data_IF_691034401920
#
_entry.id   IF_691034401920
#
_cell.length_a   1.000
_cell.length_b   1.000
_cell.length_c   1.000
_cell.angle_alpha   90.00
_cell.angle_beta   90.00
_cell.angle_gamma   90.00
#
_symmetry.space_group_name_H-M   'P 1'
#
loop_
_entity.id
_entity.type
_entity.pdbx_description
1 polymer ?
#
# COMPACT_ATOMS: atom_id res chain seq x y z
N UNK A 1 -16.22 -23.89 -10.55
CA UNK A 1 -16.32 -22.90 -9.82
C UNK A 1 -17.95 -22.53 -10.08
N UNK A 2 -19.19 -22.57 -8.83
CA UNK A 2 -20.30 -22.36 -8.98
C UNK A 2 -20.90 -20.64 -9.12
N UNK A 3 -21.76 -20.51 -10.25
CA UNK A 3 -22.02 -19.30 -10.22
C UNK A 3 -22.67 -18.68 -9.11
N UNK A 4 -23.25 -19.16 -8.10
CA UNK A 4 -24.11 -18.44 -7.36
C UNK A 4 -24.07 -19.10 -6.25
N UNK A 5 -23.71 -18.83 -4.74
CA UNK A 5 -24.23 -19.27 -3.52
C UNK A 5 -25.02 -18.48 -2.47
N UNK A 6 -26.13 -19.60 -2.07
CA UNK A 6 -27.37 -19.20 -0.77
C UNK A 6 -27.54 -20.20 -0.21
N UNK A 7 -27.83 -18.95 0.92
CA UNK A 7 -27.75 -20.05 2.36
C UNK A 7 -29.51 -20.26 2.48
N UNK A 8 -29.95 -21.51 2.63
CA UNK A 8 -31.37 -21.74 3.42
C UNK A 8 -31.46 -22.33 4.47
N UNK A 9 -32.33 -21.87 5.18
CA UNK A 9 -32.20 -22.37 6.67
C UNK A 9 -32.66 -23.85 6.33
N UNK A 10 -33.29 -24.49 5.59
CA UNK A 10 -33.94 -25.73 5.01
C UNK A 10 -33.74 -26.50 4.20
N UNK A 11 -33.30 -27.43 3.74
CA UNK A 11 -33.17 -28.29 2.42
C UNK A 11 -34.66 -28.87 1.71
N UNK A 12 -35.51 -28.80 0.94
CA UNK A 12 -36.66 -28.88 1.02
C UNK A 12 -36.61 -30.37 0.46
N UNK A 13 -37.78 -31.28 1.07
CA UNK A 13 -37.35 -32.57 0.75
C UNK A 13 -38.54 -33.08 0.45
N UNK A 14 -38.30 -34.44 -0.36
CA UNK A 14 -39.80 -34.93 -0.83
C UNK A 14 -40.57 -36.06 0.32
N UNK A 15 -41.59 -36.71 -0.17
CA UNK A 15 -42.25 -37.60 1.55
C UNK A 15 -41.15 -38.92 1.35
N UNK A 16 -40.01 -39.19 0.58
CA UNK A 16 -39.47 -40.33 0.56
C UNK A 16 -38.11 -39.72 0.53
N UNK A 17 -37.90 -38.67 1.62
CA UNK A 17 -36.64 -38.16 1.90
C UNK A 17 -35.72 -37.57 0.61
N UNK A 18 -35.64 -37.49 -0.13
CA UNK A 18 -34.92 -37.46 -1.43
C UNK A 18 -34.97 -35.83 -1.41
N UNK A 19 -34.15 -35.11 -1.77
CA UNK A 19 -34.00 -33.58 -2.30
C UNK A 19 -35.50 -33.00 -3.43
N UNK A 20 -36.26 -31.96 -2.78
CA UNK A 20 -37.37 -31.73 -4.10
C UNK A 20 -36.57 -30.41 -4.64
N UNK A 21 -35.61 -30.78 -5.82
CA UNK A 21 -35.21 -29.58 -6.59
C UNK A 21 -36.02 -28.87 -6.91
N UNK A 22 -37.36 -28.89 -7.62
CA UNK A 22 -38.36 -27.59 -8.03
C UNK A 22 -38.85 -26.89 -6.81
N UNK A 23 -38.56 -27.19 -5.62
CA UNK A 23 -39.21 -26.39 -4.52
C UNK A 23 -37.94 -25.61 -3.78
N UNK A 24 -37.02 -25.61 -3.98
CA UNK A 24 -35.55 -24.87 -4.42
C UNK A 24 -35.85 -23.41 -4.49
N UNK A 25 -35.94 -22.48 -3.57
CA UNK A 25 -36.11 -21.15 -3.92
C UNK A 25 -34.91 -20.87 -5.29
N UNK A 26 -35.58 -20.26 -6.40
CA UNK A 26 -35.44 -19.13 -7.95
C UNK A 26 -33.65 -18.52 -6.89
N UNK A 27 -32.84 -18.80 -7.25
CA UNK A 27 -31.47 -17.97 -7.13
C UNK A 27 -31.59 -16.64 -7.36
N UNK A 28 -31.96 -15.44 -6.35
CA UNK A 28 -32.16 -14.43 -6.38
C UNK A 28 -31.42 -13.40 -7.44
N UNK A 29 -31.20 -13.21 -8.27
CA UNK A 29 -30.57 -12.66 -9.64
C UNK A 29 -31.14 -11.13 -8.36
N UNK A 30 -30.37 -10.87 -7.99
CA UNK A 30 -30.29 -8.85 -7.52
C UNK A 30 -29.33 -8.72 -8.83
N UNK A 31 -30.70 -7.74 -9.48
CA UNK A 31 -30.46 -7.59 -10.80
C UNK A 31 -28.86 -5.89 -10.02
N UNK A 32 -28.06 -6.00 -9.68
CA UNK A 32 -26.75 -5.27 -10.07
C UNK A 32 -26.89 -4.84 -11.40
N UNK A 33 -28.09 -3.67 -11.91
CA UNK A 33 -27.78 -2.92 -12.71
C UNK A 33 -26.70 -1.73 -12.56
N UNK A 34 -25.41 -2.26 -12.88
CA UNK A 34 -24.89 -0.74 -14.17
C UNK A 34 -24.05 -0.39 -12.94
N UNK A 35 -22.98 -0.51 -12.82
CA UNK A 35 -21.55 -0.13 -12.93
C UNK A 35 -20.58 -1.18 -12.32
N UNK A 36 -20.62 -1.87 -12.79
CA UNK A 36 -19.22 -3.00 -12.62
C UNK A 36 -18.19 -2.53 -13.97
N UNK A 37 -18.07 -1.23 -13.03
CA UNK A 37 -16.44 -0.98 -13.64
C UNK A 37 -15.76 -1.89 -12.45
N UNK A 38 -14.87 -2.92 -12.89
CA UNK A 38 -14.07 -3.92 -12.07
C UNK A 38 -13.33 -3.41 -10.90
N UNK A 39 -14.02 -3.22 -10.11
CA UNK A 39 -14.00 -2.74 -8.22
C UNK A 39 -12.99 -4.39 -7.84
N UNK A 40 -11.65 -3.52 -8.01
CA UNK A 40 -10.78 -3.86 -7.54
C UNK A 40 -10.68 -4.54 -5.85
N UNK A 41 -10.22 -5.50 -5.45
CA UNK A 41 -10.30 -6.16 -4.12
C UNK A 41 -10.55 -4.86 -3.44
N UNK A 42 -11.16 -4.22 -2.46
CA UNK A 42 -11.82 -2.88 -1.94
C UNK A 42 -10.38 -2.86 -1.03
N UNK A 43 -9.41 -2.45 -1.34
CA UNK A 43 -7.65 -1.69 -0.18
C UNK A 43 -8.15 -1.31 0.83
N UNK A 44 -7.33 -1.61 2.06
CA UNK A 44 -7.68 -0.63 2.96
C UNK A 44 -7.79 0.21 3.08
N UNK A 45 -7.18 1.20 2.66
CA UNK A 45 -7.54 2.97 1.84
C UNK A 45 -8.50 2.96 1.84
N UNK A 46 -9.28 2.06 0.95
CA UNK A 46 -10.67 2.95 0.39
C UNK A 46 -11.53 3.00 1.14
N UNK A 47 -11.17 1.72 2.41
CA UNK A 47 -12.19 1.46 3.36
C UNK A 47 -12.11 2.67 4.53
N UNK A 48 -11.23 3.03 5.01
CA UNK A 48 -10.82 4.29 5.52
C UNK A 48 -10.97 5.41 4.76
N UNK A 49 -11.08 6.03 3.83
CA UNK A 49 -11.32 7.23 3.08
C UNK A 49 -12.77 7.05 2.77
N UNK A 50 -13.60 5.83 2.53
CA UNK A 50 -14.77 5.40 2.63
C UNK A 50 -15.32 6.41 4.13
N UNK A 51 -14.90 5.85 5.27
CA UNK A 51 -15.88 6.10 6.63
C UNK A 51 -15.08 7.56 6.34
N UNK A 52 -14.29 7.81 6.53
CA UNK A 52 -13.80 9.20 6.94
C UNK A 52 -14.73 10.22 6.32
N UNK A 53 -15.33 9.76 5.03
CA UNK A 53 -16.48 10.83 3.93
C UNK A 53 -17.75 10.16 4.84
N UNK A 54 -18.11 9.39 5.03
CA UNK A 54 -19.13 8.87 5.35
C UNK A 54 -19.38 9.91 7.44
N UNK A 55 -18.51 9.67 7.51
CA UNK A 55 -18.67 10.77 8.75
C UNK A 55 -18.12 12.32 8.90
N UNK A 56 -18.02 12.49 8.06
CA UNK A 56 -17.57 14.29 7.31
C UNK A 56 -19.04 14.36 6.76
N UNK A 57 -19.74 13.99 6.05
CA UNK A 57 -20.88 13.68 5.07
C UNK A 57 -22.06 13.77 5.53
N UNK A 58 -22.26 12.43 6.78
CA UNK A 58 -23.17 12.29 7.54
C UNK A 58 -24.47 11.47 6.04
N UNK A 59 -23.39 10.86 5.21
CA UNK A 59 -24.33 10.13 4.34
C UNK A 59 -24.05 8.73 4.13
N UNK A 60 -24.40 7.50 4.73
CA UNK A 60 -24.23 6.64 3.52
C UNK A 60 -25.18 5.42 3.02
N UNK A 61 -24.56 4.64 1.99
CA UNK A 61 -23.51 4.09 1.97
C UNK A 61 -22.65 5.41 1.08
N UNK A 62 -21.15 5.64 1.49
CA UNK A 62 -20.63 6.52 -0.17
C UNK A 62 -19.92 5.38 -0.89
N UNK A 63 -20.19 5.65 -2.17
CA UNK A 63 -19.68 4.88 -3.30
C UNK A 63 -18.19 5.19 -3.65
N UNK A 64 -17.02 4.46 -4.23
CA UNK A 64 -15.53 4.67 -4.71
C UNK A 64 -15.85 5.93 -5.38
N UNK A 65 -16.50 5.79 -6.07
CA UNK A 65 -16.53 6.87 -7.44
C UNK A 65 -17.63 7.98 -7.09
N UNK A 66 -18.62 7.95 -6.11
CA UNK A 66 -19.35 9.16 -5.65
C UNK A 66 -18.65 10.37 -5.56
N UNK A 67 -18.80 11.53 -5.94
CA UNK A 67 -18.47 12.68 -6.22
C UNK A 67 -18.51 13.66 -4.77
N UNK A 68 -18.00 13.49 -4.25
CA UNK A 68 -17.38 14.92 -2.43
C UNK A 68 -18.32 15.48 -2.46
N UNK A 69 -18.52 16.80 -3.48
CA UNK A 69 -19.94 17.83 -3.51
C UNK A 69 -21.05 17.68 -3.97
N UNK A 70 -21.38 15.89 -4.68
CA UNK A 70 -23.03 15.81 -4.95
C UNK A 70 -23.42 15.23 -3.86
N UNK A 71 -22.76 15.17 -3.09
CA UNK A 71 -22.56 14.19 -1.64
C UNK A 71 -23.02 15.38 -0.63
N UNK A 72 -23.03 16.67 -0.94
CA UNK A 72 -23.40 17.82 0.05
C UNK A 72 -21.98 18.37 0.42
N UNK A 73 -20.34 18.12 0.09
CA UNK A 73 -19.17 18.24 0.50
C UNK A 73 -19.14 19.69 0.03
N UNK A 74 -18.56 20.53 0.73
CA UNK A 74 -18.27 22.30 0.24
C UNK A 74 -16.38 22.53 0.70
N UNK A 75 -16.08 23.86 0.89
CA UNK A 75 -15.01 24.26 0.99
C UNK A 75 -14.44 23.73 2.52
N UNK A 76 -15.46 23.77 3.58
CA UNK A 76 -15.14 23.93 4.65
C UNK A 76 -14.74 21.75 4.96
N UNK A 77 -15.82 21.51 4.66
CA UNK A 77 -15.53 20.11 4.85
C UNK A 77 -14.50 19.37 4.13
N UNK A 78 -14.07 19.75 2.73
CA UNK A 78 -12.71 19.64 2.27
C UNK A 78 -11.50 19.71 2.78
N UNK A 79 -11.42 21.27 3.10
CA UNK A 79 -10.67 21.51 4.52
C UNK A 79 -10.43 20.34 5.56
N UNK A 80 -11.82 20.32 6.63
CA UNK A 80 -11.65 19.28 6.83
C UNK A 80 -10.95 17.37 7.04
N UNK A 81 -11.46 17.35 5.27
CA UNK A 81 -11.69 15.90 5.05
C UNK A 81 -9.67 15.91 5.00
N UNK A 82 -9.25 16.96 4.18
CA UNK A 82 -7.22 17.04 3.96
C UNK A 82 -6.40 16.93 5.14
N UNK A 83 -7.41 17.48 6.39
CA UNK A 83 -6.40 17.44 7.49
C UNK A 83 -6.83 16.28 8.56
N UNK A 84 -8.17 15.82 8.43
CA UNK A 84 -7.99 13.79 8.69
C UNK A 84 -7.27 12.49 8.18
N UNK A 85 -6.77 13.22 6.56
CA UNK A 85 -6.38 12.41 5.74
C UNK A 85 -4.55 12.17 6.15
N UNK A 86 -4.21 13.69 6.78
CA UNK A 86 -2.88 14.17 6.97
C UNK A 86 -2.87 13.39 8.25
N UNK A 87 -3.62 13.55 9.17
CA UNK A 87 -3.73 12.63 10.66
C UNK A 87 -3.27 11.01 10.38
N UNK A 88 -4.63 10.82 9.12
CA UNK A 88 -4.25 9.51 9.09
C UNK A 88 -3.22 8.68 8.46
N UNK A 89 -3.04 9.72 7.50
CA UNK A 89 -1.68 8.62 6.22
C UNK A 89 -0.55 9.68 6.72
N UNK A 90 -0.27 10.53 7.03
CA UNK A 90 0.92 11.31 7.37
C UNK A 90 1.21 11.96 5.86
N UNK A 91 0.56 12.00 5.13
CA UNK A 91 0.74 12.64 4.00
C UNK A 91 0.02 14.03 3.51
N UNK A 92 0.68 15.28 3.42
CA UNK A 92 -0.05 16.20 3.29
C UNK A 92 -0.40 16.43 1.74
N UNK A 93 -1.58 16.22 1.39
CA UNK A 93 -2.08 16.59 0.06
C UNK A 93 -2.99 17.53 -0.15
N UNK A 94 -2.24 18.31 -1.41
CA UNK A 94 -2.77 19.69 -1.75
C UNK A 94 -4.54 19.40 -2.15
N UNK A 95 -4.79 20.94 -1.60
CA UNK A 95 -6.54 20.85 -1.40
C UNK A 95 -6.98 20.59 -3.13
N UNK A 96 -6.07 21.11 -3.93
CA UNK A 96 -6.17 21.22 -5.33
C UNK A 96 -6.60 19.86 -6.16
N UNK A 97 -5.85 18.71 -5.10
CA UNK A 97 -5.98 17.24 -5.69
C UNK A 97 -7.62 17.05 -5.66
N UNK A 98 -8.57 17.68 -4.47
CA UNK A 98 -9.73 16.92 -4.12
C UNK A 98 -10.39 17.43 -5.28
N UNK A 99 -10.00 18.70 -5.84
CA UNK A 99 -10.80 19.35 -6.66
C UNK A 99 -10.44 18.77 -8.04
N UNK A 100 -9.60 18.27 -8.42
CA UNK A 100 -9.06 17.80 -9.44
C UNK A 100 -9.64 16.66 -9.95
N UNK A 101 -10.35 15.52 -8.77
CA UNK A 101 -11.07 14.80 -8.67
C UNK A 101 -11.43 14.56 -7.30
N UNK A 102 -12.74 14.63 -7.36
CA UNK A 102 -13.27 13.96 -5.89
C UNK A 102 -14.03 13.66 -5.75
N UNK A 103 -13.40 12.26 -6.01
CA UNK A 103 -14.00 10.66 -5.11
C UNK A 103 -12.86 10.45 -4.85
N UNK A 104 -13.62 8.94 -4.13
CA UNK A 104 -13.03 8.45 -3.02
C UNK A 104 -11.60 7.50 -3.84
N UNK A 105 -11.88 7.07 -5.09
CA UNK A 105 -10.65 6.12 -5.50
C UNK A 105 -9.73 7.38 -6.08
N UNK A 106 -10.06 8.57 -6.62
CA UNK A 106 -9.09 9.61 -7.30
C UNK A 106 -8.29 9.79 -5.70
N UNK A 107 -8.75 10.20 -4.47
CA UNK A 107 -7.67 10.45 -3.11
C UNK A 107 -6.99 9.28 -2.91
N UNK A 108 -7.74 8.03 -2.81
CA UNK A 108 -6.90 6.77 -2.69
C UNK A 108 -5.81 6.32 -3.74
N UNK A 109 -5.76 6.68 -4.91
CA UNK A 109 -4.69 6.94 -6.31
C UNK A 109 -3.98 7.88 -5.94
N UNK A 110 -3.99 9.32 -4.84
CA UNK A 110 -3.08 9.92 -5.07
C UNK A 110 -2.31 9.61 -3.56
N UNK A 111 -3.24 9.45 -2.61
CA UNK A 111 -2.74 8.73 -1.16
C UNK A 111 -1.51 7.73 -1.45
N UNK A 112 -1.91 7.07 -2.71
CA UNK A 112 -0.79 5.94 -2.95
C UNK A 112 0.35 6.35 -4.05
N UNK A 113 0.01 7.64 -4.57
CA UNK A 113 0.40 7.98 -5.60
C UNK A 113 2.13 7.95 -5.24
N UNK A 114 2.94 7.33 -5.97
CA UNK A 114 3.79 7.73 -7.02
C UNK A 114 4.47 6.44 -7.15
N UNK A 115 3.66 4.81 -7.41
CA UNK A 115 4.08 3.56 -7.57
C UNK A 115 4.75 3.51 -8.85
N UNK A 116 4.05 3.43 -10.11
CA UNK A 116 4.73 3.60 -11.35
C UNK A 116 6.33 4.18 -11.39
N UNK A 117 6.49 5.06 -10.74
CA UNK A 117 7.79 5.88 -10.54
C UNK A 117 8.85 5.68 -9.46
N UNK A 118 8.29 5.26 -8.60
CA UNK A 118 9.14 4.77 -7.48
C UNK A 118 10.40 3.53 -7.84
N UNK A 119 11.53 4.14 -7.50
CA UNK A 119 12.37 2.88 -7.47
C UNK A 119 12.51 1.51 -7.22
N UNK A 120 12.46 0.40 -7.96
CA UNK A 120 12.14 -0.83 -7.11
C UNK A 120 13.14 -0.96 -6.54
N UNK A 121 14.31 -0.29 -5.95
CA UNK A 121 14.99 -0.74 -4.53
C UNK A 121 15.48 0.83 -4.12
N UNK A 122 14.31 1.49 -3.80
CA UNK A 122 14.60 3.11 -3.08
C UNK A 122 15.98 2.92 -1.67
N UNK A 123 16.43 4.48 -2.29
CA UNK A 123 17.51 4.10 -1.36
C UNK A 123 17.27 5.64 -0.42
N UNK A 124 17.09 5.80 0.75
CA UNK A 124 17.00 6.68 1.65
C UNK A 124 18.09 7.47 2.12
N UNK A 125 18.74 8.83 1.79
CA UNK A 125 20.00 9.22 3.09
C UNK A 125 19.27 9.75 4.29
N UNK A 126 19.59 9.09 5.33
CA UNK A 126 19.25 9.33 6.37
C UNK A 126 20.12 10.44 7.57
N UNK A 127 21.42 10.05 6.77
CA UNK A 127 22.20 10.81 7.44
C UNK A 127 23.60 10.85 6.25
N UNK A 128 23.30 11.98 5.44
CA UNK A 128 24.61 11.81 3.81
C UNK A 128 25.78 12.20 4.66
N UNK A 129 26.18 13.34 5.41
CA UNK A 129 27.18 13.80 5.88
C UNK A 129 28.04 12.66 6.47
N UNK A 130 29.59 13.05 6.59
CA UNK A 130 30.75 12.51 7.25
C UNK A 130 31.84 11.69 6.52
N UNK A 131 32.93 11.32 6.77
CA UNK A 131 34.20 11.42 6.42
C UNK A 131 34.18 9.69 6.33
N UNK A 132 33.04 8.65 7.28
CA UNK A 132 33.39 7.26 7.32
C UNK A 132 33.03 6.77 5.56
N UNK A 133 33.62 5.43 5.99
CA UNK A 133 32.95 4.65 4.68
C UNK A 133 31.43 4.33 5.10
N UNK A 134 30.45 5.01 4.30
CA UNK A 134 28.69 4.90 4.27
C UNK A 134 28.24 3.43 4.96
N UNK A 135 27.46 3.54 5.44
CA UNK A 135 26.83 2.28 6.40
C UNK A 135 25.52 2.31 5.32
N UNK A 136 25.43 1.21 4.84
CA UNK A 136 24.00 0.73 4.36
C UNK A 136 23.27 -0.25 4.84
N UNK A 137 21.73 0.09 5.30
CA UNK A 137 21.29 -0.34 6.27
C UNK A 137 19.69 -1.11 5.76
N UNK A 138 19.65 -2.22 5.89
CA UNK A 138 18.45 -2.49 4.72
C UNK A 138 17.27 -3.30 6.48
N UNK A 139 16.33 -2.34 6.86
CA UNK A 139 15.32 -2.10 8.01
C UNK A 139 14.16 -3.49 7.81
N UNK A 140 13.77 -3.69 6.60
CA UNK A 140 12.99 -4.99 6.72
C UNK A 140 11.55 -4.94 7.23
N UNK A 141 11.21 -3.51 7.06
CA UNK A 141 10.14 -3.18 8.07
C UNK A 141 9.01 -3.07 6.74
N UNK A 142 8.00 -3.83 6.04
CA UNK A 142 7.41 -3.70 5.27
C UNK A 142 5.91 -2.81 5.47
N UNK A 143 5.70 -1.87 6.95
CA UNK A 143 4.31 -1.69 6.83
C UNK A 143 4.80 -0.26 8.06
N UNK A 144 6.11 -0.01 8.66
CA UNK A 144 6.35 0.83 9.49
C UNK A 144 7.16 1.99 8.94
N UNK A 145 7.69 1.55 7.74
CA UNK A 145 8.27 2.85 7.07
C UNK A 145 9.87 2.99 7.73
N UNK A 146 10.23 2.14 8.05
CA UNK A 146 11.77 1.85 9.16
C UNK A 146 12.49 3.26 9.81
N UNK A 147 11.16 3.90 10.75
CA UNK A 147 11.41 4.81 11.50
C UNK A 147 12.31 4.97 12.31
N UNK A 148 12.59 3.44 12.67
CA UNK A 148 13.09 3.23 14.35
C UNK A 148 15.02 3.59 13.46
N UNK A 149 15.25 3.37 12.20
CA UNK A 149 16.64 3.90 11.44
C UNK A 149 16.81 5.02 12.40
N UNK A 150 16.37 6.40 12.10
CA UNK A 150 16.47 7.73 12.82
C UNK A 150 16.82 7.37 13.92
N UNK A 151 16.32 6.61 15.19
CA UNK A 151 17.27 6.55 16.32
C UNK A 151 18.47 5.57 16.51
N UNK A 152 18.72 5.12 15.18
CA UNK A 152 19.77 3.95 15.16
C UNK A 152 20.96 5.08 14.43
N UNK A 153 20.60 5.99 13.30
CA UNK A 153 21.33 7.43 12.78
C UNK A 153 21.86 8.09 14.23
N UNK A 154 21.10 8.90 15.17
CA UNK A 154 21.15 9.11 15.97
C UNK A 154 22.62 8.60 16.77
N UNK A 155 22.02 7.01 17.00
CA UNK A 155 23.52 6.79 18.01
C UNK A 155 24.37 6.53 17.02
N UNK A 156 24.70 6.13 15.90
CA UNK A 156 25.78 6.74 15.08
C UNK A 156 26.52 8.12 15.45
N UNK A 157 27.77 7.63 15.18
CA UNK A 157 28.55 8.91 15.66
C UNK A 157 28.28 10.04 14.13
N UNK A 158 28.23 11.37 14.05
CA UNK A 158 28.19 12.23 12.52
C UNK A 158 28.93 12.11 11.90
N UNK A 159 30.41 11.50 12.39
CA UNK A 159 30.71 11.04 11.15
C UNK A 159 30.88 9.88 9.73
N UNK A 160 29.68 8.97 10.50
CA UNK A 160 29.02 8.21 9.69
C UNK A 160 27.94 7.75 8.90
N UNK A 161 28.08 8.23 7.54
CA UNK A 161 27.02 8.41 6.61
C UNK A 161 26.59 7.14 6.82
N UNK A 162 25.22 7.49 6.75
CA UNK A 162 23.96 6.07 7.09
C UNK A 162 22.88 6.63 5.77
N UNK A 163 22.69 5.53 5.24
CA UNK A 163 21.55 5.07 4.28
C UNK A 163 20.76 4.24 4.55
N UNK A 164 19.68 4.12 4.11
CA UNK A 164 18.45 3.29 4.65
C UNK A 164 18.31 2.63 3.24
N UNK A 165 18.49 1.24 2.52
CA UNK A 165 17.36 0.59 1.48
C UNK A 165 16.03 0.33 2.39
N UNK A 166 15.22 1.16 1.37
CA UNK A 166 14.01 0.21 1.87
C UNK A 166 13.65 -0.78 0.98
N UNK A 167 12.63 -1.73 1.35
CA UNK A 167 12.12 -3.01 1.00
C UNK A 167 11.80 -2.99 -0.33
N UNK A 168 12.06 -4.15 -1.34
CA UNK A 168 11.55 -4.34 -2.87
C UNK A 168 10.31 -3.64 -2.65
N UNK A 169 9.82 -3.11 -3.98
CA UNK A 169 8.41 -2.08 -4.48
C UNK A 169 8.44 -3.39 -5.35
N UNK A 170 7.23 -4.37 -5.36
CA UNK A 170 6.51 -5.02 -5.87
C UNK A 170 5.40 -4.20 -6.86
N UNK A 171 5.02 -2.80 -6.60
CA UNK A 171 4.14 -2.38 -7.89
C UNK A 171 4.08 -2.69 -9.13
N UNK A 172 2.93 -3.11 -9.36
CA UNK A 172 2.69 -3.34 -10.72
C UNK A 172 3.58 -4.64 -11.29
N UNK A 173 4.24 -5.63 -10.24
CA UNK A 173 4.44 -7.18 -11.00
C UNK A 173 3.38 -8.01 -11.01
N UNK A 174 3.27 -8.83 -11.48
CA UNK A 174 2.44 -10.26 -11.93
C UNK A 174 3.32 -11.06 -10.98
N UNK A 175 4.22 -11.17 -11.06
CA UNK A 175 5.24 -12.38 -10.54
C UNK A 175 5.76 -11.44 -9.40
N UNK A 176 6.28 -11.66 -8.12
CA UNK A 176 7.41 -11.17 -7.06
C UNK A 176 8.74 -12.21 -8.05
N UNK A 177 9.64 -10.94 -8.12
CA UNK A 177 10.84 -10.93 -8.28
C UNK A 177 11.57 -11.90 -7.07
N UNK A 178 12.25 -13.07 -7.78
CA UNK A 178 13.56 -13.96 -6.71
C UNK A 178 14.13 -13.11 -6.12
N UNK A 179 14.94 -13.34 -4.56
CA UNK A 179 15.07 -13.14 -3.82
C UNK A 179 17.11 -12.46 -4.49
N UNK A 180 17.35 -12.45 -5.60
CA UNK A 180 18.59 -13.11 -5.87
C UNK A 180 18.59 -11.71 -6.92
N UNK A 181 17.35 -11.33 -7.57
CA UNK A 181 16.82 -9.90 -8.47
C UNK A 181 16.31 -9.19 -7.52
N UNK A 182 16.40 -8.98 -6.34
CA UNK A 182 16.09 -8.00 -6.04
C UNK A 182 17.31 -7.48 -5.17
N UNK A 183 18.38 -8.42 -5.05
CA UNK A 183 19.75 -8.33 -4.17
C UNK A 183 20.52 -7.36 -5.32
N UNK A 184 20.29 -7.82 -6.36
CA UNK A 184 20.71 -7.33 -7.54
C UNK A 184 20.37 -5.73 -7.57
N UNK A 185 18.72 -5.65 -7.91
CA UNK A 185 18.29 -4.04 -7.68
C UNK A 185 18.92 -3.20 -6.54
N UNK A 186 18.78 -3.74 -5.51
CA UNK A 186 20.30 -3.01 -4.23
C UNK A 186 20.94 -2.49 -4.19
N UNK A 187 22.34 -3.54 -5.25
CA UNK A 187 23.29 -3.29 -5.58
C UNK A 187 23.55 -2.03 -6.93
N UNK A 188 22.50 -2.12 -7.49
CA UNK A 188 22.49 -1.51 -8.33
C UNK A 188 22.57 0.43 -7.92
N UNK A 189 21.31 -0.03 -7.04
CA UNK A 189 20.84 1.69 -6.34
C UNK A 189 22.16 1.50 -5.16
N UNK A 190 22.69 1.45 -4.64
CA UNK A 190 23.59 1.34 -3.43
C UNK A 190 25.29 1.83 -4.48
N UNK A 191 25.02 1.44 -5.48
CA UNK A 191 26.51 1.68 -6.29
C UNK A 191 26.31 2.92 -7.09
N UNK A 192 24.96 3.79 -7.05
CA UNK A 192 25.23 5.05 -7.42
C UNK A 192 25.34 5.57 -6.37
N UNK A 193 25.29 5.88 -5.28
CA UNK A 193 26.03 6.41 -3.98
C UNK A 193 27.28 6.04 -3.91
N UNK A 194 27.89 5.02 -3.98
CA UNK A 194 29.21 4.45 -3.58
C UNK A 194 29.47 3.29 -4.50
N UNK A 195 30.37 3.98 -5.70
CA UNK A 195 30.54 2.77 -7.30
C UNK A 195 31.06 1.62 -6.69
N UNK A 196 32.32 1.83 -6.07
CA UNK A 196 33.32 0.77 -5.70
C UNK A 196 33.36 0.10 -3.99
N UNK A 197 33.58 -0.71 -3.89
CA UNK A 197 33.71 -1.29 -2.30
C UNK A 197 35.06 -0.73 -1.83
N UNK A 198 35.27 -1.40 -0.82
CA UNK A 198 34.66 -2.15 0.03
C UNK A 198 33.67 -1.43 0.70
N UNK A 199 32.11 -2.28 0.72
CA UNK A 199 30.95 -1.64 1.51
C UNK A 199 30.97 -2.15 2.65
N UNK A 200 29.89 -1.28 3.60
CA UNK A 200 29.52 -1.92 4.85
C UNK A 200 28.28 -1.91 5.05
N UNK A 201 27.56 -3.14 5.27
CA UNK A 201 25.87 -3.29 5.05
C UNK A 201 25.56 -4.39 6.46
N UNK A 202 24.52 -4.00 6.89
CA UNK A 202 23.58 -4.35 7.89
C UNK A 202 22.18 -4.43 7.40
N UNK A 203 21.50 -4.87 8.11
CA UNK A 203 20.19 -5.28 8.65
C UNK A 203 19.40 -5.87 9.47
N UNK A 204 18.36 -5.35 10.17
CA UNK A 204 17.60 -6.20 10.98
C UNK A 204 16.73 -7.40 10.19
N UNK A 205 16.24 -8.17 11.17
CA UNK A 205 15.58 -8.94 10.70
C UNK A 205 15.46 -9.39 8.99
N UNK A 206 14.12 -9.96 8.27
CA UNK A 206 14.56 -9.89 7.29
C UNK A 206 15.69 -9.38 6.00
N UNK A 207 15.87 -7.97 6.39
CA UNK A 207 16.68 -6.68 6.11
C UNK A 207 18.17 -7.76 5.88
N UNK A 208 18.63 -7.88 7.08
CA UNK A 208 19.80 -8.80 7.73
C UNK A 208 20.28 -9.64 6.76
N UNK A 209 18.85 -10.84 5.60
CA UNK A 209 19.11 -12.03 5.21
C UNK A 209 19.27 -10.74 3.68
N UNK A 210 18.94 -10.13 3.21
CA UNK A 210 18.72 -9.16 2.22
C UNK A 210 20.03 -8.57 2.27
N UNK A 211 20.84 -8.17 3.07
CA UNK A 211 22.13 -7.85 3.24
C UNK A 211 23.26 -8.60 3.21
N UNK A 212 23.04 -10.10 3.76
CA UNK A 212 23.89 -11.16 3.43
C UNK A 212 24.03 -11.92 1.99
N UNK A 213 22.63 -11.64 1.22
CA UNK A 213 22.72 -11.62 -0.21
C UNK A 213 23.42 -10.82 -1.32
N UNK A 214 22.91 -9.42 -0.65
CA UNK A 214 24.11 -8.32 -1.43
C UNK A 214 25.27 -8.61 -1.25
N UNK A 215 25.77 -8.81 -0.16
CA UNK A 215 27.06 -9.21 0.53
C UNK A 215 27.54 -10.44 -0.46
N UNK A 216 26.74 -11.58 -0.63
CA UNK A 216 27.39 -12.62 -1.48
C UNK A 216 27.45 -12.24 -3.09
N UNK A 217 26.71 -11.66 -3.51
CA UNK A 217 26.85 -10.93 -5.10
C UNK A 217 28.00 -10.11 -5.12
N UNK A 218 28.04 -8.89 -4.03
CA UNK A 218 29.45 -8.21 -4.18
C UNK A 218 30.40 -8.58 -3.98
N UNK A 219 31.01 -9.86 -4.07
CA UNK A 219 32.22 -11.07 -4.30
C UNK A 219 33.01 -10.98 -5.23
#
# INVERSE_FOLDING_TARGET
>A
IPATFMVLDAIPLQPNGKINRHALPAPQTTQHKEDDAFVAPMMTVHHQLIRIWEELLGVQPVGLKDNFFTLGGHSLLAVRLMSRIEQVYGKKIPLATLFAGATVEHLANVIMGDEETRPRAPVVAVQANGSRRPFFFLHGDWFGGGFYCLNLARSLDAEQPFYVLEPYNFDGLPIPPTFEEMAAAHIQALRTIQPEGPYLLGGFCNGGLMAYEIARQLR
#
